data_IF_834408393785
#
_entry.id   IF_834408393785
#
_cell.length_a   1.000
_cell.length_b   1.000
_cell.length_c   1.000
_cell.angle_alpha   90.00
_cell.angle_beta   90.00
_cell.angle_gamma   90.00
#
_symmetry.space_group_name_H-M   'P 1'
#
loop_
_entity.id
_entity.type
_entity.pdbx_description
1 polymer ?
#
# COMPACT_ATOMS: atom_id res chain seq x y z
N UNK A 1 -18.84 -28.15 -0.30
CA UNK A 1 -18.06 -26.69 0.28
C UNK A 1 -17.75 -26.54 -1.20
N UNK A 2 -18.23 -25.42 -1.99
CA UNK A 2 -17.17 -24.61 -2.92
C UNK A 2 -16.46 -23.90 -2.92
N UNK A 3 -15.23 -24.00 -3.53
CA UNK A 3 -14.06 -23.24 -3.13
C UNK A 3 -14.77 -21.91 -3.77
N UNK A 4 -14.40 -20.72 -2.84
CA UNK A 4 -14.73 -19.19 -3.13
C UNK A 4 -13.41 -18.98 -4.19
N UNK A 5 -13.59 -18.50 -5.47
CA UNK A 5 -12.84 -18.01 -6.24
C UNK A 5 -11.09 -17.56 -6.41
N UNK A 6 -10.53 -17.69 -7.31
CA UNK A 6 -9.12 -17.32 -7.78
C UNK A 6 -8.27 -16.44 -6.88
N UNK A 7 -7.62 -17.20 -6.05
CA UNK A 7 -6.96 -16.51 -4.82
C UNK A 7 -5.98 -15.46 -5.16
N UNK A 8 -6.82 -13.97 -4.62
CA UNK A 8 -6.26 -13.09 -5.11
C UNK A 8 -4.67 -12.92 -5.29
N UNK A 9 -3.95 -13.31 -4.31
CA UNK A 9 -2.47 -13.00 -4.45
C UNK A 9 -2.07 -11.82 -3.28
N UNK A 10 -2.80 -11.28 -2.28
CA UNK A 10 -2.71 -10.27 -1.52
C UNK A 10 -3.43 -10.90 -0.38
N UNK A 11 -2.90 -10.10 0.49
CA UNK A 11 -3.61 -10.06 1.89
C UNK A 11 -3.81 -8.30 1.88
N UNK A 12 -5.19 -7.83 2.08
CA UNK A 12 -5.44 -7.02 2.24
C UNK A 12 -6.10 -6.05 3.71
N UNK A 13 -5.23 -5.01 4.49
CA UNK A 13 -5.81 -4.39 5.11
C UNK A 13 -5.66 -3.33 5.34
N UNK A 14 -6.71 -2.39 6.30
CA UNK A 14 -7.19 -1.24 6.27
C UNK A 14 -5.95 -0.75 7.46
N UNK A 15 -5.30 0.55 7.31
CA UNK A 15 -4.20 1.20 8.09
C UNK A 15 -5.00 2.49 8.22
N UNK A 16 -4.18 3.39 9.01
CA UNK A 16 -4.47 4.83 9.10
C UNK A 16 -2.90 5.51 8.32
N UNK A 17 -3.10 6.45 7.68
CA UNK A 17 -1.91 7.18 6.51
C UNK A 17 -1.63 8.36 7.95
N UNK A 18 -0.49 8.10 8.28
CA UNK A 18 0.09 9.53 9.02
C UNK A 18 -0.25 10.53 8.31
N UNK A 19 0.19 11.74 9.35
CA UNK A 19 -0.32 13.32 8.63
C UNK A 19 1.41 13.05 7.95
N UNK A 20 2.27 13.03 8.17
CA UNK A 20 3.75 12.95 7.51
C UNK A 20 3.57 11.89 6.49
N UNK A 21 2.24 11.81 5.85
CA UNK A 21 2.37 10.80 4.28
C UNK A 21 3.29 8.92 4.43
N UNK A 22 3.08 8.77 5.90
CA UNK A 22 3.22 7.38 5.90
C UNK A 22 2.65 6.12 6.17
N UNK A 23 2.55 5.42 5.51
CA UNK A 23 2.09 3.99 6.40
C UNK A 23 3.16 3.08 6.69
N UNK A 24 2.15 2.09 7.87
CA UNK A 24 2.89 0.69 8.68
C UNK A 24 2.88 -0.29 7.94
N UNK A 25 3.63 -1.32 7.64
CA UNK A 25 3.49 -2.63 7.62
C UNK A 25 4.40 -3.14 7.93
N UNK A 26 4.12 -4.47 8.51
CA UNK A 26 5.37 -5.09 8.97
C UNK A 26 6.66 -4.59 9.89
N UNK A 27 6.07 -3.68 10.64
CA UNK A 27 7.29 -2.66 11.15
C UNK A 27 8.11 -1.81 10.28
N UNK A 28 8.08 -1.91 8.94
CA UNK A 28 8.24 -1.13 7.71
C UNK A 28 7.68 0.18 7.69
N UNK A 29 8.02 1.32 7.31
CA UNK A 29 7.24 2.74 7.12
C UNK A 29 7.14 2.71 5.31
N UNK A 30 6.45 2.95 4.82
CA UNK A 30 6.21 3.10 3.54
C UNK A 30 5.76 4.73 3.18
N UNK A 31 6.40 5.41 2.59
CA UNK A 31 5.73 6.79 1.76
C UNK A 31 4.85 6.51 0.89
N UNK A 32 3.77 7.77 0.81
CA UNK A 32 2.68 7.24 0.29
C UNK A 32 2.26 8.48 -0.70
N UNK A 33 1.75 9.03 -1.87
CA UNK A 33 1.33 10.30 -2.22
C UNK A 33 0.58 10.99 -0.67
N UNK A 34 1.00 12.74 -0.84
CA UNK A 34 0.29 13.39 -0.12
C UNK A 34 -1.07 13.78 -0.25
N UNK A 35 -2.08 13.29 -1.26
CA UNK A 35 -3.76 13.16 -1.31
C UNK A 35 -3.88 12.30 0.05
N UNK A 36 -3.23 11.03 0.19
CA UNK A 36 -3.83 9.94 1.22
C UNK A 36 -3.33 10.59 2.41
N UNK A 37 -2.53 11.79 2.86
CA UNK A 37 -2.28 11.47 4.26
C UNK A 37 -2.88 11.82 5.24
N UNK A 38 -3.22 11.33 5.89
CA UNK A 38 -4.02 11.14 7.39
C UNK A 38 -5.58 10.28 7.16
N UNK A 39 -5.84 9.98 5.83
CA UNK A 39 -6.46 8.94 5.52
C UNK A 39 -6.35 7.61 6.07
N UNK A 40 -7.63 7.01 6.13
CA UNK A 40 -7.61 5.39 6.06
C UNK A 40 -7.44 5.07 4.35
N UNK A 41 -6.30 3.85 4.63
CA UNK A 41 -6.40 3.31 3.29
C UNK A 41 -5.91 2.10 3.51
N UNK A 42 -6.32 1.27 2.01
CA UNK A 42 -5.87 -0.08 2.11
C UNK A 42 -4.30 -0.28 1.67
N UNK A 43 -4.23 -0.69 2.01
CA UNK A 43 -2.78 -1.66 2.03
C UNK A 43 -2.87 -3.15 1.50
N UNK A 44 -2.74 -3.23 0.32
CA UNK A 44 -2.63 -4.94 -0.58
C UNK A 44 -0.85 -5.51 -0.21
N UNK A 45 -0.45 -6.35 0.65
CA UNK A 45 0.51 -6.75 0.66
C UNK A 45 1.07 -8.01 -0.13
N UNK A 46 1.81 -8.13 -0.95
CA UNK A 46 1.80 -9.24 -2.37
C UNK A 46 3.25 -9.68 -1.43
N UNK A 47 3.64 -10.75 -2.52
CA UNK A 47 5.23 -11.52 -2.00
C UNK A 47 6.41 -10.20 -1.71
N UNK A 48 5.86 -9.38 -3.21
CA UNK A 48 7.55 -8.82 -3.70
C UNK A 48 7.15 -7.14 -3.52
N UNK A 49 5.73 -6.77 -3.58
CA UNK A 49 5.28 -5.69 -3.28
C UNK A 49 3.74 -5.04 -1.94
N UNK A 50 4.49 -3.61 -1.67
CA UNK A 50 3.32 -3.34 -1.23
C UNK A 50 2.40 -2.28 -1.95
N UNK A 51 0.81 -2.14 -2.07
CA UNK A 51 0.60 -1.75 -3.39
C UNK A 51 -0.15 -0.62 -1.94
N UNK A 52 -0.96 0.89 -1.83
CA UNK A 52 -1.59 1.42 -1.28
C UNK A 52 -2.28 1.88 -1.75
N UNK A 53 -4.10 1.93 -1.71
CA UNK A 53 -5.12 2.35 -2.09
C UNK A 53 -6.09 3.06 -1.33
N UNK A 54 -6.05 4.41 -1.30
CA UNK A 54 -7.76 5.34 -1.03
C UNK A 54 -8.53 4.88 -1.85
N UNK A 55 -10.28 4.02 -1.72
CA UNK A 55 -10.83 4.14 -2.46
C UNK A 55 -10.70 3.79 -3.77
N UNK A 56 -9.51 2.64 -4.05
CA UNK A 56 -9.12 1.64 -5.14
C UNK A 56 -8.72 2.83 -6.09
N UNK A 57 -8.16 3.72 -5.94
CA UNK A 57 -7.25 4.69 -6.38
C UNK A 57 -5.29 4.44 -5.56
N UNK A 58 -4.66 3.90 -6.71
CA UNK A 58 -3.33 3.56 -6.19
C UNK A 58 -2.27 5.12 -6.30
N UNK A 59 -1.98 5.10 -4.57
CA UNK A 59 -1.08 6.25 -4.21
C UNK A 59 0.29 5.95 -3.76
N UNK A 60 0.89 4.58 -3.73
CA UNK A 60 1.77 4.27 -3.54
C UNK A 60 2.13 2.64 -3.97
N UNK A 61 3.37 2.42 -5.00
CA UNK A 61 3.48 0.93 -5.13
C UNK A 61 4.83 0.51 -4.73
N UNK A 62 5.26 -0.16 -3.68
CA UNK A 62 7.01 -0.07 -3.35
C UNK A 62 7.27 -1.69 -3.09
N UNK A 63 8.83 -1.66 -3.50
CA UNK A 63 8.96 -2.81 -3.01
C UNK A 63 9.06 -3.17 -1.87
N UNK A 64 8.04 -4.56 -1.26
CA UNK A 64 8.14 -5.13 -0.46
C UNK A 64 9.66 -5.13 0.33
N UNK A 65 9.74 -4.38 1.70
CA UNK A 65 11.20 -4.55 2.45
C UNK A 65 10.71 -5.75 4.10
N UNK A 66 11.65 -7.06 3.39
CA UNK A 66 11.59 -8.04 4.77
C UNK A 66 12.54 -7.91 6.06
N UNK A 67 13.41 -6.33 5.50
CA UNK A 67 13.81 -6.17 6.77
C UNK A 67 12.96 -5.31 7.68
N UNK A 68 13.48 -5.13 8.58
CA UNK A 68 12.73 -4.02 9.64
C UNK A 68 13.40 -2.94 10.48
N UNK A 69 12.18 -2.16 10.53
CA UNK A 69 12.34 -0.76 11.32
C UNK A 69 12.95 0.47 9.68
N UNK A 70 12.54 -0.20 8.90
CA UNK A 70 13.17 0.68 7.49
C UNK A 70 12.19 1.71 7.17
N UNK A 71 12.53 2.77 6.83
CA UNK A 71 11.36 3.61 6.00
C UNK A 71 11.81 4.01 4.19
N UNK A 72 10.76 3.35 3.56
CA UNK A 72 10.85 3.07 2.09
C UNK A 72 10.16 4.18 1.24
N UNK A 73 10.91 4.71 0.63
CA UNK A 73 10.62 6.02 -0.51
C UNK A 73 10.18 5.59 -1.55
N UNK A 74 9.36 6.05 -2.33
CA UNK A 74 8.70 5.71 -3.37
C UNK A 74 9.04 6.21 -4.43
N UNK A 75 10.00 5.49 -5.40
CA UNK A 75 10.94 5.83 -6.25
C UNK A 75 9.46 6.78 -7.64
N UNK A 76 8.32 6.04 -7.26
CA UNK A 76 7.37 6.41 -9.00
C UNK A 76 6.56 6.98 -7.94
N UNK A 77 6.19 7.82 -7.38
CA UNK A 77 4.97 8.82 -7.35
C UNK A 77 4.09 8.97 -8.35
N UNK A 78 3.51 8.32 -8.43
CA UNK A 78 2.41 8.06 -9.70
C UNK A 78 1.29 8.56 -9.76
N UNK A 79 1.30 9.75 -9.96
CA UNK A 79 0.31 10.76 -10.02
C UNK A 79 -0.46 10.60 -11.60
N UNK A 80 -0.98 9.15 -11.57
CA UNK A 80 -2.06 9.10 -12.63
C UNK A 80 -3.27 8.24 -11.88
N UNK A 81 -4.00 9.08 -12.05
CA UNK A 81 -5.30 8.36 -12.47
C UNK A 81 -5.20 7.35 -13.55
N UNK A 82 -5.57 6.23 -13.76
CA UNK A 82 -5.51 5.06 -15.10
C UNK A 82 -6.83 4.39 -14.68
N UNK A 83 -7.67 4.76 -15.67
CA UNK A 83 -8.56 4.68 -15.54
C UNK A 83 -8.07 3.07 -16.55
N UNK A 84 -8.85 1.85 -15.32
CA UNK A 84 -8.73 0.38 -16.53
C UNK A 84 -9.68 -0.34 -15.47
#
# INVERSE_FOLDING_TARGET
MPYLGRFAGFVEKSVRATTTCLIMHDRNKYRIDARAAGRAVLVRAQVDRIVVLPDRETVADHPRSFKRDQVVYDPLALSAGVDA
#
